data_IF_893547845900
#
_entry.id   IF_893547845900
#
_cell.length_a   1.000
_cell.length_b   1.000
_cell.length_c   1.000
_cell.angle_alpha   90.00
_cell.angle_beta   90.00
_cell.angle_gamma   90.00
#
_symmetry.space_group_name_H-M   'P 1'
#
loop_
_entity.id
_entity.type
_entity.pdbx_description
1 polymer ?
#
# COMPACT_ATOMS: atom_id res chain seq x y z
N UNK A 1 5.16 -62.90 -8.28
CA UNK A 1 4.15 -62.45 -7.85
C UNK A 1 4.21 -62.02 -6.90
N UNK A 2 4.17 -60.94 -5.72
CA UNK A 2 3.52 -60.74 -4.23
C UNK A 2 2.26 -60.44 -4.04
N UNK A 3 1.07 -61.40 -4.40
CA UNK A 3 -0.12 -61.14 -3.74
C UNK A 3 0.35 -60.37 -2.87
N UNK A 4 -0.03 -59.07 -2.61
CA UNK A 4 -0.38 -58.57 -1.05
C UNK A 4 -1.46 -58.85 -0.59
N UNK A 5 -1.61 -58.98 0.52
CA UNK A 5 -3.02 -59.84 1.53
C UNK A 5 -4.00 -57.90 1.75
N UNK A 6 -5.06 -58.72 1.25
CA UNK A 6 -6.19 -57.21 1.75
C UNK A 6 -6.01 -56.85 2.70
N UNK A 7 -5.07 -57.01 3.84
CA UNK A 7 -5.03 -56.23 4.94
C UNK A 7 -3.42 -55.22 4.57
N UNK A 8 -2.81 -55.46 3.91
CA UNK A 8 -1.59 -54.89 3.54
C UNK A 8 -1.75 -53.87 2.20
N UNK A 9 -2.80 -53.94 1.65
CA UNK A 9 -3.17 -53.20 0.53
C UNK A 9 -3.99 -51.92 1.22
N UNK A 10 -4.70 -52.26 2.42
CA UNK A 10 -5.87 -51.51 2.88
C UNK A 10 -4.90 -50.33 3.91
N UNK A 11 -3.80 -50.91 4.73
CA UNK A 11 -3.13 -50.13 5.51
C UNK A 11 -2.14 -49.12 4.23
N UNK A 12 -1.38 -49.50 3.55
CA UNK A 12 -0.86 -48.69 2.48
C UNK A 12 -2.09 -47.63 2.11
N UNK A 13 -3.32 -48.13 1.34
CA UNK A 13 -4.00 -47.18 1.09
C UNK A 13 -4.33 -46.01 1.91
N UNK A 14 -5.02 -46.01 2.98
CA UNK A 14 -5.22 -45.29 4.38
C UNK A 14 -3.60 -44.30 4.95
N UNK A 15 -2.08 -45.08 5.00
CA UNK A 15 -1.43 -44.40 5.02
C UNK A 15 -1.34 -43.37 3.91
N UNK A 16 -1.37 -43.31 2.44
CA UNK A 16 -1.17 -42.55 1.31
C UNK A 16 -2.06 -41.58 1.69
N UNK A 17 -3.49 -41.82 1.72
CA UNK A 17 -4.92 -40.68 2.53
C UNK A 17 -4.22 -39.80 3.71
N UNK A 18 -3.66 -40.42 4.71
CA UNK A 18 -3.18 -39.63 5.81
C UNK A 18 -2.43 -38.30 5.02
N UNK A 19 -1.03 -38.69 4.67
CA UNK A 19 -0.41 -38.06 3.77
C UNK A 19 -0.66 -37.08 3.26
N UNK A 20 -1.64 -37.54 1.75
CA UNK A 20 -2.27 -36.37 1.10
C UNK A 20 -2.81 -35.45 2.14
N UNK A 21 -4.10 -36.01 2.95
CA UNK A 21 -4.98 -35.03 4.51
C UNK A 21 -3.88 -34.49 4.45
N UNK A 22 -2.75 -34.58 4.86
CA UNK A 22 -1.76 -33.37 6.11
C UNK A 22 -1.29 -32.81 4.96
N UNK A 23 -1.11 -32.92 3.81
CA UNK A 23 -0.48 -32.07 2.91
C UNK A 23 -1.28 -31.07 2.28
N UNK A 24 -3.01 -31.24 1.80
CA UNK A 24 -3.71 -30.33 1.95
C UNK A 24 -4.06 -29.39 2.96
N UNK A 25 -4.22 -30.40 4.38
CA UNK A 25 -4.17 -29.02 5.40
C UNK A 25 -2.73 -27.84 5.71
N UNK A 26 -2.17 -28.34 5.29
CA UNK A 26 -0.41 -27.91 5.84
C UNK A 26 -0.84 -26.78 4.23
N UNK A 27 -0.81 -26.58 3.25
CA UNK A 27 -1.51 -26.07 1.93
C UNK A 27 -2.24 -25.15 2.42
N UNK A 28 -3.75 -25.70 2.98
CA UNK A 28 -4.68 -24.44 3.34
C UNK A 28 -4.11 -23.65 4.45
N UNK A 29 -3.76 -24.09 5.34
CA UNK A 29 -3.42 -23.42 6.27
C UNK A 29 -2.12 -22.43 6.11
N UNK A 30 -0.80 -22.69 5.48
CA UNK A 30 -0.24 -21.56 4.94
C UNK A 30 -1.08 -20.37 3.83
N UNK A 31 -1.66 -20.65 3.02
CA UNK A 31 -2.90 -19.99 2.34
C UNK A 31 -3.76 -19.36 3.32
N UNK A 32 -4.09 -19.67 4.45
CA UNK A 32 -4.71 -18.97 5.10
C UNK A 32 -4.03 -18.09 6.01
N UNK A 33 -2.74 -18.39 6.28
CA UNK A 33 -1.74 -17.47 7.50
C UNK A 33 -1.44 -16.77 6.30
N UNK A 34 -1.09 -16.27 4.85
CA UNK A 34 -1.02 -15.44 3.98
C UNK A 34 -2.55 -14.63 4.24
N UNK A 35 -3.34 -14.93 3.66
CA UNK A 35 -4.49 -14.14 3.86
C UNK A 35 -4.47 -13.13 4.93
N UNK A 36 -4.37 -13.94 5.96
CA UNK A 36 -4.77 -12.84 7.12
C UNK A 36 -3.61 -11.80 7.81
N UNK A 37 -2.08 -12.27 7.40
CA UNK A 37 -1.14 -11.71 7.22
C UNK A 37 -1.52 -10.40 6.07
N UNK A 38 -1.80 -10.40 5.11
CA UNK A 38 -2.05 -9.54 4.13
C UNK A 38 -3.59 -8.40 4.54
N UNK A 39 -4.11 -8.77 5.61
CA UNK A 39 -5.64 -8.77 6.02
C UNK A 39 -4.98 -7.44 7.22
N UNK A 40 -4.38 -8.17 7.73
CA UNK A 40 -3.68 -7.59 8.98
C UNK A 40 -2.93 -6.23 8.37
N UNK A 41 -1.93 -6.54 7.60
CA UNK A 41 -1.19 -5.45 7.54
C UNK A 41 -2.23 -4.40 6.68
N UNK A 42 -3.42 -4.76 5.94
CA UNK A 42 -4.26 -4.09 5.18
C UNK A 42 -5.10 -3.14 6.21
N UNK A 43 -5.48 -3.47 7.28
CA UNK A 43 -6.01 -3.01 8.46
C UNK A 43 -4.54 -1.49 8.93
N UNK A 44 -3.78 -2.58 9.60
CA UNK A 44 -2.65 -1.42 10.31
C UNK A 44 -2.45 -0.50 8.97
N UNK A 45 -2.67 -0.26 7.89
CA UNK A 45 -1.86 0.78 6.94
C UNK A 45 -3.02 1.73 7.29
N UNK A 46 -4.58 1.22 7.05
CA UNK A 46 -5.41 1.65 6.89
C UNK A 46 -6.10 2.42 8.12
N UNK A 47 -5.65 2.31 9.40
CA UNK A 47 -5.89 3.00 10.67
C UNK A 47 -4.61 3.92 10.57
N UNK A 48 -3.56 3.86 10.07
CA UNK A 48 -2.57 4.71 9.93
C UNK A 48 -3.13 5.84 9.32
N UNK A 49 -4.26 5.61 8.10
CA UNK A 49 -4.41 6.41 7.11
C UNK A 49 -4.97 7.37 7.70
N UNK A 50 -5.64 6.69 8.27
CA UNK A 50 -7.23 7.87 9.16
C UNK A 50 -6.61 8.23 10.14
N UNK A 51 -5.33 7.87 10.46
CA UNK A 51 -4.65 9.35 11.63
C UNK A 51 -4.13 10.40 11.08
N UNK A 52 -3.37 9.99 9.83
CA UNK A 52 -2.88 10.92 9.07
C UNK A 52 -3.50 11.66 8.20
N UNK A 53 -4.99 11.24 7.97
CA UNK A 53 -6.15 12.09 7.75
C UNK A 53 -6.93 13.06 8.70
N UNK A 54 -6.99 12.60 9.77
CA UNK A 54 -7.20 13.52 11.01
C UNK A 54 -5.81 14.63 11.16
N UNK A 55 -4.96 13.97 11.44
CA UNK A 55 -3.30 15.28 11.22
C UNK A 55 -3.82 16.00 10.22
N UNK A 56 -3.94 16.06 8.59
CA UNK A 56 -4.38 16.40 7.51
C UNK A 56 -5.33 17.80 8.08
N UNK A 57 -6.64 16.95 8.35
CA UNK A 57 -7.77 18.36 8.82
C UNK A 57 -7.45 18.93 9.43
N UNK A 58 -6.23 18.68 10.86
CA UNK A 58 -5.66 19.94 11.94
C UNK A 58 -4.70 20.39 10.63
N UNK A 59 -4.24 20.33 9.84
CA UNK A 59 -3.13 20.86 8.95
C UNK A 59 -4.01 22.23 8.50
N UNK A 60 -4.78 21.49 7.88
CA UNK A 60 -5.81 22.63 6.85
C UNK A 60 -6.97 23.60 7.87
N UNK A 61 -6.66 23.31 9.12
CA UNK A 61 -7.43 24.09 9.77
C UNK A 61 -6.44 25.31 10.52
N UNK A 62 -5.63 24.76 10.96
CA UNK A 62 -4.22 25.55 11.42
C UNK A 62 -2.92 25.02 10.69
N UNK A 63 -2.91 25.61 9.64
CA UNK A 63 -1.44 25.38 8.97
C UNK A 63 -0.03 25.51 9.77
N UNK A 64 -0.54 26.40 10.37
CA UNK A 64 0.81 26.78 11.60
C UNK A 64 1.42 25.55 12.56
N UNK A 65 0.88 24.88 12.55
CA UNK A 65 1.20 23.32 12.74
C UNK A 65 1.92 22.58 12.26
N UNK A 66 2.42 22.90 10.86
CA UNK A 66 3.21 22.30 9.95
C UNK A 66 4.61 22.73 10.54
N UNK A 67 5.09 23.72 11.19
CA UNK A 67 6.24 24.12 11.56
C UNK A 67 6.72 23.09 12.87
N UNK A 68 5.86 21.67 13.59
CA UNK A 68 5.89 21.19 14.67
C UNK A 68 6.86 19.95 14.03
N UNK A 69 6.34 19.99 12.71
CA UNK A 69 6.93 18.41 11.88
C UNK A 69 8.28 19.20 11.08
N UNK A 70 8.02 20.01 10.98
CA UNK A 70 9.41 20.84 10.35
C UNK A 70 9.77 22.33 10.76
N UNK A 71 10.49 23.03 11.38
CA UNK A 71 11.10 24.12 11.69
C UNK A 71 12.05 25.25 11.36
N UNK A 72 11.78 24.48 10.04
CA UNK A 72 12.63 25.50 8.69
C UNK A 72 11.71 26.24 8.38
N UNK A 73 12.70 27.74 8.25
CA UNK A 73 11.65 28.77 8.08
C UNK A 73 11.17 29.10 6.84
N UNK A 74 11.42 28.40 5.44
CA UNK A 74 10.90 28.21 4.66
C UNK A 74 9.03 27.48 4.71
N UNK A 75 9.28 26.21 5.13
CA UNK A 75 8.27 25.54 5.51
C UNK A 75 6.97 25.64 6.34
N UNK A 76 7.85 26.69 7.35
CA UNK A 76 6.85 27.80 8.14
C UNK A 76 5.96 28.73 7.81
N UNK A 77 6.23 28.95 6.16
CA UNK A 77 5.41 29.45 5.23
C UNK A 77 4.46 28.69 4.60
N UNK A 78 4.30 27.26 4.63
CA UNK A 78 3.48 26.82 3.93
C UNK A 78 1.95 26.97 4.36
N UNK A 79 1.22 27.51 3.82
CA UNK A 79 -0.15 27.79 3.53
C UNK A 79 -0.70 26.80 3.30
N UNK A 80 -2.36 26.71 3.89
CA UNK A 80 -3.05 25.71 4.01
C UNK A 80 -3.29 24.97 2.92
N UNK A 81 -2.52 25.37 1.39
CA UNK A 81 -3.00 24.95 -0.01
C UNK A 81 -1.49 23.77 0.38
N UNK A 82 -0.18 24.06 0.42
CA UNK A 82 1.01 23.48 0.54
C UNK A 82 0.80 22.39 1.72
N UNK A 83 0.08 22.67 2.79
CA UNK A 83 -0.71 21.82 3.33
C UNK A 83 -1.53 20.48 2.90
N UNK A 84 -2.63 21.07 2.51
CA UNK A 84 -3.24 19.88 1.80
C UNK A 84 -2.74 19.09 0.64
N UNK A 85 -1.70 19.95 0.00
CA UNK A 85 -0.44 19.15 -1.21
C UNK A 85 0.06 17.82 -0.90
N UNK A 86 0.99 18.11 0.63
CA UNK A 86 1.00 17.12 1.50
C UNK A 86 0.25 16.26 1.60
N UNK A 87 -1.10 16.19 2.03
CA UNK A 87 -2.17 15.32 2.63
C UNK A 87 -2.56 14.38 1.13
N UNK A 88 -2.91 15.35 -0.23
CA UNK A 88 -3.04 14.59 -1.17
C UNK A 88 -1.93 13.43 -1.84
N UNK A 89 -0.85 13.97 -1.62
CA UNK A 89 0.58 13.21 -1.95
C UNK A 89 0.66 11.78 -0.77
N UNK A 90 0.58 12.21 0.43
CA UNK A 90 0.65 10.62 1.30
C UNK A 90 -0.57 10.10 0.75
N UNK A 91 -1.90 10.40 0.38
CA UNK A 91 -2.69 9.75 -0.01
C UNK A 91 -2.99 8.74 -1.29
N UNK A 92 -1.75 9.48 -2.26
CA UNK A 92 -1.71 8.94 -3.15
C UNK A 92 -0.58 7.61 -3.30
N UNK A 93 0.19 7.80 -2.16
CA UNK A 93 1.42 7.13 -1.76
C UNK A 93 0.71 5.77 -1.11
N UNK A 94 -0.16 5.71 -0.57
CA UNK A 94 -1.07 5.08 0.00
C UNK A 94 -1.74 3.99 -1.04
N UNK A 95 -1.96 5.00 -1.51
CA UNK A 95 -3.11 3.88 -2.83
C UNK A 95 -2.06 3.09 -3.65
N UNK A 96 -0.85 3.79 -3.88
CA UNK A 96 0.47 3.05 -4.18
C UNK A 96 0.67 1.91 -3.87
N UNK A 97 0.93 1.56 -2.55
CA UNK A 97 1.08 0.36 -1.51
C UNK A 97 0.30 -0.28 -1.59
N UNK A 98 -1.23 0.28 -1.53
CA UNK A 98 -2.01 -0.97 -1.74
C UNK A 98 -2.48 -1.11 -2.69
N UNK A 99 -1.61 -0.86 -3.75
CA UNK A 99 -1.55 -1.78 -5.36
C UNK A 99 -0.44 -2.75 -5.32
N UNK A 100 0.30 -2.30 -4.31
CA UNK A 100 1.92 -2.89 -4.28
C UNK A 100 1.46 -4.22 -3.85
N UNK A 101 0.44 -4.20 -2.66
CA UNK A 101 -0.04 -5.25 -2.09
C UNK A 101 -1.02 -6.37 -2.85
N UNK A 102 -1.67 -5.82 -3.69
CA UNK A 102 -2.45 -6.04 -4.33
C UNK A 102 -3.90 -6.56 -3.95
N UNK A 103 -4.54 -5.09 -3.32
CA UNK A 103 -5.43 -4.80 -2.42
C UNK A 103 -6.31 -4.50 -3.48
N UNK A 104 -5.77 -3.47 -4.30
CA UNK A 104 -6.65 -2.89 -5.18
C UNK A 104 -6.62 -3.57 -6.61
N UNK A 105 -8.00 -3.41 -6.80
CA UNK A 105 -8.30 -4.38 -8.26
C UNK A 105 -7.70 -3.64 -9.55
N UNK A 106 -7.70 -4.19 -10.86
CA UNK A 106 -7.13 -3.56 -12.05
C UNK A 106 -8.04 -1.94 -12.37
N UNK A 107 -9.23 -2.12 -12.09
CA UNK A 107 -10.36 -1.12 -12.19
C UNK A 107 -10.21 -0.45 -11.26
N UNK A 108 -9.88 -0.19 -10.14
CA UNK A 108 -9.71 0.64 -8.84
C UNK A 108 -8.52 1.28 -9.21
N UNK A 109 -7.66 0.64 -9.50
CA UNK A 109 -6.39 1.24 -10.03
C UNK A 109 -6.43 2.03 -11.17
N UNK A 110 -7.25 1.53 -11.92
CA UNK A 110 -6.73 2.77 -13.65
C UNK A 110 -7.92 3.77 -12.76
N UNK A 111 -8.55 4.24 -12.13
CA UNK A 111 -9.40 5.14 -11.71
C UNK A 111 -8.73 6.11 -11.01
N UNK A 112 -7.71 5.35 -9.94
CA UNK A 112 -6.92 6.14 -9.42
C UNK A 112 -5.43 6.50 -9.61
N UNK A 113 -4.97 6.01 -10.79
CA UNK A 113 -4.13 6.41 -11.64
C UNK A 113 -3.72 7.63 -12.06
N UNK A 114 -5.81 7.42 -12.81
CA UNK A 114 -5.80 9.20 -13.92
C UNK A 114 -5.70 9.95 -12.71
N UNK A 115 -6.13 10.04 -11.84
CA UNK A 115 -6.11 10.86 -10.49
C UNK A 115 -5.58 11.72 -10.03
N UNK A 116 -3.97 10.84 -10.05
CA UNK A 116 -3.01 10.97 -9.72
C UNK A 116 -2.39 11.50 -10.70
N UNK A 117 -2.58 10.93 -11.59
CA UNK A 117 -1.84 12.10 -13.08
C UNK A 117 -2.44 13.19 -13.06
N UNK A 118 -3.72 13.33 -12.68
CA UNK A 118 -4.00 14.45 -12.79
C UNK A 118 -3.69 15.76 -11.73
N UNK A 119 -3.51 14.96 -10.94
CA UNK A 119 -3.20 15.90 -9.34
C UNK A 119 -1.82 16.24 -10.07
N UNK A 120 -0.69 15.54 -10.31
CA UNK A 120 0.38 15.68 -10.90
C UNK A 120 0.96 16.44 -11.94
N UNK A 121 0.24 15.67 -12.89
CA UNK A 121 0.97 16.59 -14.67
C UNK A 121 -0.14 17.77 -14.52
N UNK A 122 -1.39 18.19 -14.40
CA UNK A 122 -2.57 18.89 -14.55
C UNK A 122 -2.46 19.60 -13.55
N UNK A 123 -2.59 19.25 -12.50
CA UNK A 123 -2.53 20.05 -11.28
C UNK A 123 -1.15 20.58 -10.31
N UNK A 124 -1.36 21.69 -9.35
CA UNK A 124 -0.30 22.22 -8.98
C UNK A 124 0.70 21.35 -8.11
N UNK A 125 0.30 19.74 -8.13
CA UNK A 125 1.31 18.96 -7.33
C UNK A 125 2.38 18.38 -7.78
N UNK A 126 2.60 18.49 -8.90
CA UNK A 126 3.86 18.28 -9.78
C UNK A 126 5.01 19.40 -9.29
N UNK A 127 4.47 20.85 -9.06
CA UNK A 127 4.98 21.96 -9.46
C UNK A 127 5.40 21.25 -7.54
N UNK A 128 4.81 21.59 -6.86
CA UNK A 128 5.37 21.45 -4.79
C UNK A 128 5.55 20.18 -5.09
N UNK A 129 6.07 18.75 -5.68
CA UNK A 129 6.60 18.36 -5.87
C UNK A 129 8.04 18.31 -5.87
N UNK A 130 8.87 19.46 -6.57
CA UNK A 130 9.99 19.66 -6.52
C UNK A 130 10.57 20.95 -5.67
N UNK A 131 9.11 22.26 -5.78
CA UNK A 131 9.45 23.18 -5.04
C UNK A 131 9.80 22.90 -3.41
N UNK A 132 8.46 22.37 -2.85
CA UNK A 132 8.78 22.06 -1.52
C UNK A 132 9.26 20.68 -1.28
N UNK A 133 9.92 20.32 -2.20
CA UNK A 133 10.78 19.18 -1.38
C UNK A 133 9.65 17.75 -1.35
N UNK A 134 8.88 17.54 -1.67
CA UNK A 134 8.06 16.98 -1.51
C UNK A 134 8.28 15.48 -1.30
N UNK A 135 8.93 15.27 -2.64
CA UNK A 135 9.86 14.02 -3.09
C UNK A 135 10.60 13.34 -1.66
N UNK A 136 11.45 14.01 -1.07
CA UNK A 136 11.95 14.15 0.39
C UNK A 136 11.22 13.11 1.74
N UNK A 137 9.79 13.10 1.60
CA UNK A 137 9.16 12.40 2.83
C UNK A 137 8.20 11.34 2.31
N UNK A 138 8.70 10.50 1.21
CA UNK A 138 7.64 9.40 0.53
C UNK A 138 8.82 8.42 0.11
N UNK A 139 8.38 6.83 0.43
CA UNK A 139 9.85 5.86 0.21
C UNK A 139 10.36 6.04 -1.17
N UNK A 140 11.33 5.49 -1.74
CA UNK A 140 12.07 5.25 -2.88
C UNK A 140 11.14 4.57 -3.81
N UNK A 141 10.40 4.13 -3.83
CA UNK A 141 9.21 3.46 -4.41
C UNK A 141 8.50 4.14 -5.13
N UNK A 142 7.47 4.93 -4.34
CA UNK A 142 6.45 5.37 -4.63
C UNK A 142 7.14 6.89 -5.04
N UNK A 143 8.16 7.43 -4.71
CA UNK A 143 9.46 8.71 -5.48
C UNK A 143 9.49 8.46 -6.73
N UNK A 144 9.96 6.65 -6.97
CA UNK A 144 10.22 6.60 -8.28
C UNK A 144 9.35 6.78 -9.57
N UNK A 145 7.99 5.64 -8.90
CA UNK A 145 7.07 5.57 -9.69
C UNK A 145 6.33 7.27 -10.25
N UNK A 146 6.47 8.25 -9.10
CA UNK A 146 6.29 9.64 -9.65
C UNK A 146 6.96 9.70 -10.46
N UNK A 147 8.09 10.10 -10.57
CA UNK A 147 8.96 10.48 -11.04
C UNK A 147 8.98 9.70 -12.83
N UNK A 148 9.43 8.88 -12.61
CA UNK A 148 8.84 8.22 -14.10
C UNK A 148 7.79 8.11 -15.17
N UNK A 149 6.70 7.24 -14.27
CA UNK A 149 5.19 7.09 -14.91
C UNK A 149 4.32 8.31 -14.55
N UNK A 150 4.84 9.22 -13.65
CA UNK A 150 4.08 9.95 -13.81
C UNK A 150 4.31 11.01 -14.14
N UNK A 151 5.34 11.82 -14.11
CA UNK A 151 6.22 13.11 -14.33
C UNK A 151 6.99 12.85 -15.49
N UNK A 152 7.08 11.37 -15.81
CA UNK A 152 8.13 10.88 -16.83
C UNK A 152 7.68 10.42 -18.18
N UNK A 153 6.54 11.62 -18.51
CA UNK A 153 5.55 11.47 -19.68
C UNK A 153 5.51 12.74 -19.73
N UNK A 154 6.22 13.79 -20.44
CA UNK A 154 6.30 14.93 -21.96
C UNK A 154 8.05 15.03 -21.65
#
# INVERSE_FOLDING_TARGET
>A
MADLGFPELLTLVQTIAIIAAIIIAVYFSRRQIQALETDLEARVVNDLDEKLHRIGEIFMEKPEFVRILNDVPEVSTFGAEIAFAFYVMFFCAHCYHMRQRGILSDNDWAGWLQWTKNAFQSGRLGRYWKEAEMQAWVDPAFREFVNREILGST
#
